data_IF_519544066078
#
_entry.id   IF_519544066078
#
_cell.length_a   1.000
_cell.length_b   1.000
_cell.length_c   1.000
_cell.angle_alpha   90.00
_cell.angle_beta   90.00
_cell.angle_gamma   90.00
#
_symmetry.space_group_name_H-M   'P 1'
#
loop_
_entity.id
_entity.type
_entity.pdbx_description
1 polymer ?
#
# COMPACT_ATOMS: atom_id res chain seq x y z
N UNK A 1 -6.11 -18.58 11.70
CA UNK A 1 -6.16 -17.68 10.31
C UNK A 1 -6.75 -16.40 11.54
N UNK A 2 -6.22 -14.86 11.24
CA UNK A 2 -6.94 -14.06 12.74
C UNK A 2 -7.48 -12.86 11.56
N UNK A 3 -8.83 -12.18 11.99
CA UNK A 3 -9.34 -11.31 11.79
C UNK A 3 -8.28 -10.26 12.25
N UNK A 4 -8.09 -8.83 11.13
CA UNK A 4 -7.05 -7.85 11.38
C UNK A 4 -7.99 -6.59 12.32
N UNK A 5 -9.49 -6.99 11.90
CA UNK A 5 -10.24 -6.04 12.89
C UNK A 5 -10.71 -6.47 14.45
N UNK A 6 -10.19 -7.76 14.66
CA UNK A 6 -9.84 -7.88 16.27
C UNK A 6 -9.31 -7.48 16.63
N UNK A 7 -9.54 -6.80 17.83
CA UNK A 7 -9.00 -5.77 18.73
C UNK A 7 -7.74 -6.52 19.76
N UNK A 8 -8.02 -7.85 19.68
CA UNK A 8 -6.99 -8.28 20.18
C UNK A 8 -6.36 -9.03 19.42
N UNK A 9 -6.26 -9.53 18.11
CA UNK A 9 -5.44 -9.70 17.31
C UNK A 9 -4.07 -9.10 17.05
N UNK A 10 -3.70 -8.13 17.26
CA UNK A 10 -2.66 -7.41 17.45
C UNK A 10 -1.39 -7.69 18.26
N UNK A 11 -1.97 -8.14 19.48
CA UNK A 11 -1.55 -8.54 20.56
C UNK A 11 -1.16 -9.87 20.67
N UNK A 12 -2.15 -10.82 20.53
CA UNK A 12 -1.83 -12.03 20.23
C UNK A 12 -0.42 -12.55 19.05
N UNK A 13 -0.81 -11.71 18.05
CA UNK A 13 0.36 -11.97 17.20
C UNK A 13 1.57 -11.52 17.50
N UNK A 14 1.68 -10.72 18.06
CA UNK A 14 2.92 -10.41 18.77
C UNK A 14 3.36 -11.29 19.91
N UNK A 15 2.67 -11.28 20.41
CA UNK A 15 2.83 -12.42 21.42
C UNK A 15 3.32 -13.71 21.04
N UNK A 16 2.77 -14.26 19.98
CA UNK A 16 3.26 -15.67 19.28
C UNK A 16 4.53 -15.42 18.53
N UNK A 17 4.81 -14.24 18.19
CA UNK A 17 6.14 -14.12 17.37
C UNK A 17 7.35 -14.10 18.51
N UNK A 18 6.94 -13.44 19.63
CA UNK A 18 8.14 -13.32 20.37
C UNK A 18 8.09 -14.32 21.64
N UNK A 19 7.01 -15.62 21.36
CA UNK A 19 7.12 -16.82 22.05
C UNK A 19 7.53 -17.91 20.77
N UNK A 20 7.52 -17.77 19.97
CA UNK A 20 8.47 -18.39 19.03
C UNK A 20 9.69 -18.42 18.22
N UNK A 21 10.50 -16.79 17.87
CA UNK A 21 11.14 -16.40 17.89
C UNK A 21 12.18 -15.47 18.76
N UNK A 22 11.64 -15.29 19.80
CA UNK A 22 12.11 -14.42 21.09
C UNK A 22 12.45 -12.66 20.35
N UNK A 23 11.58 -12.56 19.38
CA UNK A 23 12.34 -11.25 18.99
C UNK A 23 11.16 -11.07 17.47
N UNK A 24 10.98 -9.63 17.17
CA UNK A 24 9.96 -9.30 16.33
C UNK A 24 10.94 -7.95 15.41
N UNK A 25 11.80 -8.74 14.27
CA UNK A 25 12.06 -7.71 13.37
C UNK A 25 11.35 -7.03 12.43
N UNK A 26 10.47 -7.42 11.66
CA UNK A 26 9.95 -6.84 10.54
C UNK A 26 7.75 -6.77 11.44
N UNK A 27 6.95 -5.91 10.83
CA UNK A 27 6.11 -6.02 10.37
C UNK A 27 5.55 -5.53 9.03
N UNK A 28 4.92 -6.58 8.44
CA UNK A 28 3.96 -6.08 6.85
C UNK A 28 3.23 -5.99 7.20
N UNK A 29 1.85 -4.97 7.21
CA UNK A 29 0.90 -4.49 6.99
C UNK A 29 -0.01 -4.33 6.08
N UNK A 30 -0.07 -5.72 5.14
CA UNK A 30 -0.33 -6.43 3.90
C UNK A 30 -2.22 -6.22 3.86
N UNK A 31 -2.83 -6.71 4.94
CA UNK A 31 -4.39 -6.65 4.45
C UNK A 31 -4.95 -5.68 4.33
N UNK A 32 -5.48 -5.41 3.46
CA UNK A 32 -6.61 -4.35 2.94
C UNK A 32 -8.01 -4.29 2.39
N UNK A 33 -8.44 -3.52 2.44
CA UNK A 33 -10.02 -4.02 1.35
C UNK A 33 -9.94 -2.51 0.73
N UNK A 34 -10.76 -3.41 -0.78
CA UNK A 34 -10.36 -2.26 -1.37
C UNK A 34 -12.44 -2.28 -1.80
N UNK A 35 -12.86 -1.47 -1.64
CA UNK A 35 -14.56 -0.84 -2.07
C UNK A 35 -14.41 0.53 -2.82
N UNK A 36 -15.57 0.47 -3.78
CA UNK A 36 -15.52 1.86 -4.79
C UNK A 36 -16.98 2.31 -5.11
N UNK A 37 -17.24 3.37 -4.55
CA UNK A 37 -18.07 3.75 -4.70
C UNK A 37 -17.79 5.39 -5.14
N UNK A 38 -19.08 6.44 -5.45
CA UNK A 38 -19.23 7.52 -5.18
C UNK A 38 -19.16 8.18 -4.37
N UNK A 39 -18.59 9.22 -4.12
CA UNK A 39 -18.25 9.74 -2.50
C UNK A 39 -19.77 10.22 -2.15
N UNK A 40 -20.79 10.64 -2.65
CA UNK A 40 -22.46 10.53 -2.56
C UNK A 40 -23.26 9.30 -2.34
N UNK A 41 -22.46 8.36 -2.55
CA UNK A 41 -23.40 7.01 -2.62
C UNK A 41 -22.31 5.98 -1.40
N UNK A 42 -21.26 6.54 -1.20
CA UNK A 42 -20.49 5.66 0.11
C UNK A 42 -21.22 5.78 1.34
N UNK A 43 -21.89 4.62 1.98
CA UNK A 43 -22.71 4.36 3.56
C UNK A 43 -21.46 4.42 4.04
N UNK A 44 -22.20 4.54 5.56
CA UNK A 44 -21.43 4.48 6.41
C UNK A 44 -20.60 3.50 6.88
N UNK A 45 -21.34 1.97 6.83
CA UNK A 45 -21.10 0.27 6.56
C UNK A 45 -19.47 0.37 6.11
N UNK A 46 -19.57 1.04 4.86
CA UNK A 46 -18.38 0.93 3.78
C UNK A 46 -17.04 1.41 4.63
N UNK A 47 -17.74 3.03 5.02
CA UNK A 47 -16.60 4.08 5.13
C UNK A 47 -16.25 3.17 6.36
N UNK A 48 -16.83 2.54 7.42
CA UNK A 48 -16.58 1.60 8.70
C UNK A 48 -15.48 0.29 8.70
N UNK A 49 -15.95 -0.17 7.43
CA UNK A 49 -15.44 -1.22 6.74
C UNK A 49 -13.88 -1.18 6.46
N UNK A 50 -13.64 0.13 5.42
CA UNK A 50 -12.38 0.03 4.89
C UNK A 50 -11.52 0.91 5.67
N UNK A 51 -11.95 1.71 6.74
CA UNK A 51 -10.92 2.52 7.65
C UNK A 51 -10.67 1.23 8.69
N UNK A 52 -11.08 0.30 9.26
CA UNK A 52 -11.21 -0.59 10.24
C UNK A 52 -10.25 -1.52 9.38
N UNK A 53 -9.97 -2.18 8.36
CA UNK A 53 -9.22 -2.57 7.73
C UNK A 53 -8.25 -2.40 7.32
N UNK A 54 -8.18 -1.13 6.52
CA UNK A 54 -6.83 -0.62 5.39
C UNK A 54 -6.45 0.48 6.88
N UNK A 55 -6.51 0.99 7.56
CA UNK A 55 -6.28 2.10 8.35
C UNK A 55 -6.07 2.19 9.93
N UNK A 56 -6.85 1.43 10.43
CA UNK A 56 -7.54 1.34 11.90
C UNK A 56 -6.59 -0.05 12.40
N UNK A 57 -6.45 -1.17 11.96
CA UNK A 57 -6.06 -2.31 12.23
C UNK A 57 -4.15 -2.25 11.92
N UNK A 58 -4.04 -1.36 10.63
CA UNK A 58 -2.49 -1.47 10.46
C UNK A 58 -1.90 -0.29 11.61
N UNK A 59 -2.80 0.19 12.03
CA UNK A 59 -1.95 1.19 13.51
C UNK A 59 -2.23 0.28 14.56
N UNK A 60 -3.32 -0.53 14.81
CA UNK A 60 -2.99 -1.16 15.90
C UNK A 60 -2.28 -2.45 16.11
N UNK A 61 -1.82 -2.99 14.85
CA UNK A 61 -0.49 -3.88 14.70
C UNK A 61 0.70 -3.32 14.87
N UNK A 62 0.92 -2.20 14.06
CA UNK A 62 2.04 -1.07 14.81
C UNK A 62 2.81 -0.86 16.05
N UNK A 63 1.65 -0.40 16.95
CA UNK A 63 1.83 0.22 17.97
C UNK A 63 1.91 -1.02 19.02
N UNK A 64 1.23 -2.70 18.91
CA UNK A 64 2.22 -3.60 19.61
C UNK A 64 3.01 -3.78 19.59
N UNK A 65 3.83 -3.72 18.41
CA UNK A 65 4.64 -4.50 17.31
C UNK A 65 5.85 -3.49 18.38
N UNK A 66 5.03 -1.75 17.68
CA UNK A 66 6.59 -1.01 18.29
C UNK A 66 6.75 -1.07 19.52
N UNK A 67 6.46 -1.91 20.52
CA UNK A 67 6.33 -2.95 22.01
C UNK A 67 7.49 -3.38 22.22
N UNK A 68 7.49 -4.13 21.17
CA UNK A 68 8.41 -5.32 21.39
C UNK A 68 9.41 -5.04 20.01
N UNK A 69 9.84 -4.38 19.70
CA UNK A 69 10.33 -4.18 18.25
C UNK A 69 12.11 -3.29 19.13
N UNK A 70 12.70 -4.11 18.36
CA UNK A 70 14.40 -3.38 18.73
C UNK A 70 14.77 -2.53 17.65
N UNK A 71 16.23 -2.32 17.85
CA UNK A 71 16.66 -1.49 17.08
C UNK A 71 17.16 -2.14 15.68
N UNK A 72 16.98 -1.71 14.50
CA UNK A 72 17.49 -2.59 13.35
C UNK A 72 16.08 -3.09 12.99
N UNK A 73 14.53 -3.22 13.46
CA UNK A 73 12.97 -3.41 13.26
C UNK A 73 13.29 -2.66 11.81
N UNK A 74 11.84 -3.01 11.08
CA UNK A 74 10.93 -1.89 10.06
C UNK A 74 9.59 -2.77 9.95
N UNK A 75 8.73 -1.58 10.03
CA UNK A 75 7.33 -1.64 9.69
C UNK A 75 7.30 -1.42 8.24
N UNK A 76 6.82 -2.30 7.52
CA UNK A 76 6.33 -1.91 5.83
C UNK A 76 4.66 -2.01 5.61
N UNK A 77 4.08 -0.68 5.59
CA UNK A 77 3.01 -1.06 5.20
C UNK A 77 2.81 -1.15 4.22
N UNK A 78 1.73 -1.72 3.45
CA UNK A 78 1.29 -1.83 2.07
C UNK A 78 -0.12 -0.87 1.36
N UNK A 79 0.49 0.31 0.92
CA UNK A 79 -0.35 1.42 0.38
C UNK A 79 -0.66 1.40 -0.45
N UNK A 80 -1.07 2.28 -1.60
CA UNK A 80 -1.47 2.46 -3.31
C UNK A 80 -1.29 3.80 -3.61
N UNK A 81 -1.01 3.27 -5.01
CA UNK A 81 -0.86 4.68 -5.68
C UNK A 81 -2.29 5.36 -5.37
N UNK A 82 -3.10 4.97 -5.19
CA UNK A 82 -4.54 5.64 -4.53
C UNK A 82 -4.26 6.53 -3.47
N UNK A 83 -3.30 6.65 -2.54
CA UNK A 83 -3.02 7.10 -1.38
C UNK A 83 -2.14 8.25 -1.80
N UNK A 84 -1.73 8.50 -2.95
CA UNK A 84 -1.20 9.97 -3.06
C UNK A 84 -1.70 10.42 -3.96
N UNK A 85 -2.61 9.66 -5.13
CA UNK A 85 -3.67 10.06 -6.30
C UNK A 85 -4.90 10.02 -5.90
N UNK A 86 -5.52 10.71 -6.40
CA UNK A 86 -7.48 10.35 -6.25
C UNK A 86 -7.75 9.47 -7.21
N UNK A 87 -8.54 8.48 -7.38
CA UNK A 87 -9.45 7.66 -7.76
C UNK A 87 -10.75 7.69 -7.91
N UNK A 88 -11.08 7.78 -9.16
CA UNK A 88 -12.50 7.86 -9.46
C UNK A 88 -13.51 6.75 -8.52
N UNK A 89 -14.81 6.85 -7.95
CA UNK A 89 -15.39 6.47 -7.08
C UNK A 89 -14.25 5.50 -5.95
N UNK A 90 -13.38 6.00 -5.82
CA UNK A 90 -12.26 5.61 -4.61
C UNK A 90 -12.39 6.48 -3.13
N UNK A 91 -13.15 7.79 -2.97
CA UNK A 91 -12.96 8.41 -2.14
C UNK A 91 -12.53 7.78 -0.65
N UNK A 92 -12.81 6.78 -0.32
CA UNK A 92 -13.10 6.10 1.00
C UNK A 92 -11.67 5.24 1.13
N UNK A 93 -11.66 4.69 0.04
CA UNK A 93 -10.48 3.79 -0.09
C UNK A 93 -8.83 5.23 -0.21
N UNK A 94 -8.94 5.71 -1.15
CA UNK A 94 -8.10 6.65 -1.42
C UNK A 94 -7.61 7.14 0.24
N UNK A 95 -8.73 8.05 0.94
CA UNK A 95 -8.52 8.17 2.38
C UNK A 95 -8.24 7.13 2.79
N UNK A 96 -8.06 6.23 3.56
CA UNK A 96 -8.06 5.45 4.25
C UNK A 96 -6.14 4.51 3.73
N UNK A 97 -5.60 4.98 2.63
CA UNK A 97 -4.63 5.04 1.90
C UNK A 97 -3.91 6.05 1.97
N UNK A 98 -4.32 7.17 1.97
CA UNK A 98 -3.58 8.28 2.44
C UNK A 98 -3.25 8.47 4.13
N UNK A 99 -3.90 8.42 4.68
CA UNK A 99 -4.34 8.19 6.15
C UNK A 99 -2.72 6.97 6.64
N UNK A 100 -2.50 6.28 5.82
CA UNK A 100 -1.67 5.17 6.12
C UNK A 100 -0.60 5.73 5.71
N UNK A 101 -0.03 6.81 4.53
CA UNK A 101 1.31 6.95 4.43
C UNK A 101 1.79 8.53 5.38
N UNK A 102 0.69 9.52 5.69
CA UNK A 102 0.76 9.77 7.18
C UNK A 102 0.94 9.06 8.42
N UNK A 103 0.63 8.06 9.13
CA UNK A 103 0.63 7.13 9.56
C UNK A 103 2.62 6.60 9.81
N UNK A 104 2.71 5.61 8.55
CA UNK A 104 4.09 5.86 8.53
C UNK A 104 4.95 6.51 8.41
N UNK A 105 4.97 8.21 8.42
CA UNK A 105 5.70 9.03 8.54
C UNK A 105 6.25 9.29 10.13
N UNK A 106 4.50 9.67 10.92
CA UNK A 106 4.73 9.55 12.19
C UNK A 106 5.12 8.59 13.03
N UNK A 107 5.68 7.20 12.39
CA UNK A 107 6.40 6.20 13.12
C UNK A 107 7.81 6.71 12.72
N UNK A 108 8.33 6.87 11.45
CA UNK A 108 9.05 7.18 11.27
C UNK A 108 9.85 8.38 12.20
N UNK A 109 9.06 9.60 12.05
CA UNK A 109 9.55 10.56 12.79
C UNK A 109 10.27 9.78 14.34
N UNK A 110 8.88 9.19 15.07
CA UNK A 110 8.87 8.84 16.63
C UNK A 110 10.05 8.04 16.91
N UNK A 111 10.66 6.58 16.38
CA UNK A 111 10.74 6.05 16.44
C UNK A 111 12.55 5.51 15.63
N UNK A 112 12.70 6.70 14.91
CA UNK A 112 13.56 6.95 13.88
C UNK A 112 15.05 6.52 14.69
N UNK A 113 15.20 7.86 15.80
CA UNK A 113 15.98 7.59 17.03
C UNK A 113 16.36 6.73 17.62
N UNK A 114 15.41 5.63 17.65
CA UNK A 114 15.25 4.09 18.52
C UNK A 114 15.92 3.39 17.09
N UNK A 115 16.02 3.58 16.27
CA UNK A 115 16.47 2.83 14.77
C UNK A 115 15.35 1.76 14.56
N UNK A 116 14.21 1.84 14.52
CA UNK A 116 13.06 1.53 14.19
C UNK A 116 12.93 2.61 13.05
N UNK A 117 12.48 1.93 11.65
CA UNK A 117 11.90 1.97 10.65
C UNK A 117 10.56 2.16 9.74
N UNK A 118 9.55 2.64 9.14
CA UNK A 118 8.51 2.57 9.06
C UNK A 118 8.46 3.38 7.27
N UNK A 119 7.76 2.56 6.53
CA UNK A 119 7.67 2.98 5.23
C UNK A 119 6.53 2.48 4.33
N UNK A 120 5.94 3.19 3.58
CA UNK A 120 4.93 2.56 2.61
C UNK A 120 5.61 2.19 1.42
N UNK A 121 4.90 0.53 1.04
CA UNK A 121 5.16 0.68 -0.35
C UNK A 121 3.74 1.17 -0.98
N UNK A 122 3.62 1.76 -1.80
CA UNK A 122 2.42 2.23 -2.62
C UNK A 122 2.66 1.17 -4.36
N UNK A 123 1.54 0.09 -3.95
CA UNK A 123 1.50 -0.79 -5.52
C UNK A 123 0.38 0.10 -6.66
N UNK A 124 1.04 0.13 -7.98
CA UNK A 124 -0.19 0.45 -8.81
C UNK A 124 -1.24 -0.89 -8.88
N UNK A 125 -1.46 -1.36 -10.37
CA UNK A 125 -2.38 -2.51 -10.47
C UNK A 125 -1.78 -3.48 -10.04
N UNK A 126 -2.24 -4.72 -9.23
CA UNK A 126 -1.50 -6.02 -9.27
C UNK A 126 -1.97 -7.11 -9.47
N UNK A 127 -2.07 -7.82 -10.56
CA UNK A 127 -2.90 -8.66 -10.28
C UNK A 127 -2.95 -9.75 -8.97
N UNK A 128 -4.15 -9.78 -8.45
CA UNK A 128 -4.49 -10.58 -7.18
C UNK A 128 -5.86 -10.47 -7.40
N UNK A 129 -6.57 -11.73 -6.44
CA UNK A 129 -7.39 -12.11 -5.88
C UNK A 129 -8.64 -11.31 -6.11
N UNK A 130 -8.01 -9.49 -5.34
CA UNK A 130 -9.27 -8.07 -5.06
C UNK A 130 -9.11 -7.97 -7.10
N UNK A 131 -8.06 -7.45 -7.64
CA UNK A 131 -8.03 -7.33 -8.81
C UNK A 131 -8.98 -8.42 -10.27
N UNK A 132 -9.30 -9.59 -9.81
CA UNK A 132 -9.37 -10.91 -10.49
C UNK A 132 -10.76 -10.43 -11.57
N UNK A 133 -11.66 -10.29 -10.91
CA UNK A 133 -13.06 -9.22 -11.45
C UNK A 133 -13.22 -8.65 -12.62
N UNK A 134 -11.61 -7.62 -12.03
CA UNK A 134 -11.96 -6.29 -12.76
C UNK A 134 -10.98 -6.82 -14.47
N UNK A 135 -10.20 -7.50 -14.57
CA UNK A 135 -8.95 -7.77 -14.78
C UNK A 135 -9.73 -8.02 -16.62
N UNK A 136 -10.46 -8.13 -16.71
CA UNK A 136 -11.25 -8.95 -18.14
C UNK A 136 -12.05 -7.47 -18.60
N UNK A 137 -12.01 -6.54 -17.99
CA UNK A 137 -12.74 -5.56 -18.22
C UNK A 137 -12.27 -4.79 -19.38
N UNK A 138 -12.80 -4.25 -20.52
CA UNK A 138 -11.71 -3.82 -21.33
C UNK A 138 -11.13 -2.13 -20.46
N UNK A 139 -12.33 -1.65 -19.87
CA UNK A 139 -11.74 0.05 -19.42
C UNK A 139 -10.94 -0.14 -18.43
N UNK A 140 -10.61 -1.11 -17.61
CA UNK A 140 -9.81 -2.12 -16.32
C UNK A 140 -7.89 -1.83 -17.68
N UNK A 141 -8.36 -2.94 -18.11
CA UNK A 141 -6.95 -2.71 -18.81
C UNK A 141 -6.78 -1.79 -19.71
N UNK A 142 -7.80 -0.66 -20.25
CA UNK A 142 -6.86 -0.06 -21.14
C UNK A 142 -6.70 1.22 -19.65
N UNK A 143 -7.13 1.66 -18.80
CA UNK A 143 -6.37 2.67 -17.66
C UNK A 143 -5.46 2.14 -16.77
N UNK A 144 -4.92 0.50 -16.85
CA UNK A 144 -3.95 0.24 -15.97
C UNK A 144 -2.81 -0.41 -17.09
N UNK A 145 -3.32 -0.85 -17.93
CA UNK A 145 -2.00 -1.61 -18.65
C UNK A 145 -1.27 -0.17 -19.33
N UNK A 146 -2.61 0.09 -20.49
CA UNK A 146 -2.30 1.19 -21.64
C UNK A 146 -1.39 2.49 -21.25
N UNK A 147 -1.60 3.00 -20.11
CA UNK A 147 -1.31 4.22 -19.18
C UNK A 147 0.14 3.91 -18.57
N UNK A 148 0.73 2.75 -18.31
CA UNK A 148 1.66 2.24 -17.50
C UNK A 148 2.70 2.20 -18.76
N UNK A 149 3.50 2.85 -18.41
CA UNK A 149 4.99 2.96 -19.36
C UNK A 149 5.60 1.89 -19.43
N UNK A 150 5.61 0.80 -18.30
CA UNK A 150 6.49 -0.27 -17.89
C UNK A 150 5.59 -1.57 -19.06
N UNK A 151 6.16 -1.81 -20.36
CA UNK A 151 5.23 -3.29 -20.98
C UNK A 151 5.00 -4.13 -20.15
N UNK A 152 4.25 -4.05 -18.98
CA UNK A 152 3.97 -5.52 -18.22
C UNK A 152 3.30 -5.35 -16.87
N UNK A 153 2.41 -6.13 -16.39
CA UNK A 153 1.83 -6.18 -15.67
C UNK A 153 2.95 -6.43 -13.83
N UNK A 154 2.41 -5.44 -13.24
CA UNK A 154 2.84 -5.70 -11.50
C UNK A 154 2.49 -6.83 -11.41
N UNK A 155 3.41 -7.65 -10.32
CA UNK A 155 2.86 -8.72 -9.95
C UNK A 155 3.52 -8.90 -8.39
N UNK A 156 3.01 -10.05 -7.79
CA UNK A 156 2.77 -9.58 -6.44
C UNK A 156 4.18 -10.08 -5.81
N UNK A 157 5.56 -11.03 -6.32
CA UNK A 157 6.62 -10.89 -6.49
C UNK A 157 7.77 -9.56 -6.72
N UNK A 158 6.91 -8.63 -7.33
CA UNK A 158 7.62 -7.22 -7.41
C UNK A 158 7.02 -6.58 -6.08
N UNK A 159 5.92 -6.81 -5.47
CA UNK A 159 5.54 -6.25 -4.20
C UNK A 159 6.81 -7.07 -3.36
N UNK A 160 6.74 -8.42 -3.17
CA UNK A 160 7.19 -8.77 -1.95
C UNK A 160 8.90 -8.68 -2.26
N UNK A 161 9.55 -8.53 -3.45
CA UNK A 161 10.90 -8.11 -3.72
C UNK A 161 11.18 -6.67 -3.00
N UNK A 162 10.10 -5.57 -3.18
CA UNK A 162 10.00 -4.73 -2.48
C UNK A 162 10.27 -4.28 -0.91
N UNK A 163 9.34 -4.91 -0.42
CA UNK A 163 8.83 -5.45 0.74
C UNK A 163 9.90 -5.74 1.58
N UNK A 164 10.96 -6.91 0.79
CA UNK A 164 12.16 -7.70 1.23
C UNK A 164 13.48 -6.76 1.12
N UNK A 165 13.11 -5.69 0.47
CA UNK A 165 14.78 -4.67 -0.16
C UNK A 165 14.12 -3.75 1.60
N UNK A 166 13.36 -3.28 1.33
CA UNK A 166 13.13 -2.62 2.95
C UNK A 166 13.27 -3.08 4.02
N UNK A 167 12.84 -4.85 4.24
CA UNK A 167 12.88 -4.85 5.47
C UNK A 167 14.57 -5.57 5.86
N UNK A 168 15.48 -5.53 4.84
CA UNK A 168 16.80 -5.95 4.86
C UNK A 168 17.44 -4.41 5.09
N UNK A 169 19.46 -4.92 5.51
CA UNK A 169 20.22 -3.69 5.65
C UNK A 169 20.27 -3.06 4.48
N UNK A 170 19.92 -3.39 2.91
CA UNK A 170 19.92 -2.44 2.05
C UNK A 170 18.80 -1.31 2.27
N UNK A 171 18.06 -1.44 2.87
CA UNK A 171 17.28 -0.53 2.79
C UNK A 171 17.12 0.14 4.39
N UNK A 172 18.45 0.14 4.66
CA UNK A 172 18.50 0.14 6.69
C UNK A 172 18.59 2.14 6.66
N UNK A 173 18.91 2.98 5.23
CA UNK A 173 18.99 4.30 5.45
C UNK A 173 17.61 4.88 4.96
N UNK A 174 16.57 4.52 4.79
CA UNK A 174 15.04 4.31 4.33
C UNK A 174 14.31 4.35 5.21
N UNK A 175 13.53 5.65 5.50
CA UNK A 175 12.62 6.04 6.47
C UNK A 175 11.47 6.47 5.92
N UNK A 176 10.46 6.61 6.63
CA UNK A 176 9.27 7.29 6.34
C UNK A 176 8.70 7.37 4.62
N UNK A 177 8.96 7.02 3.92
CA UNK A 177 9.05 6.95 2.44
C UNK A 177 8.35 6.38 2.01
N UNK A 178 7.62 6.63 0.67
CA UNK A 178 6.02 6.26 0.26
C UNK A 178 7.09 6.18 -1.01
N UNK A 179 6.77 4.73 -1.23
CA UNK A 179 7.50 4.42 -2.94
C UNK A 179 6.80 3.90 -3.49
N UNK A 180 6.13 4.76 -4.74
CA UNK A 180 5.48 4.25 -5.75
C UNK A 180 6.18 2.78 -6.80
N UNK A 181 5.47 1.81 -6.30
CA UNK A 181 5.81 0.45 -7.13
C UNK A 181 4.80 0.38 -8.18
N UNK A 182 4.41 0.73 -9.76
CA UNK A 182 3.51 1.04 -10.32
C UNK A 182 3.92 1.23 -11.44
N UNK A 183 5.20 1.10 -12.40
CA UNK A 183 5.25 0.87 -13.65
C UNK A 183 5.89 2.33 -13.92
N UNK A 184 5.71 3.31 -13.60
CA UNK A 184 5.75 4.69 -13.59
C UNK A 184 4.11 5.34 -14.32
N UNK A 185 3.04 4.37 -13.73
CA UNK A 185 2.12 4.92 -13.91
C UNK A 185 1.42 6.45 -12.88
N UNK A 186 1.88 6.58 -12.13
CA UNK A 186 1.38 7.51 -11.22
C UNK A 186 2.32 8.73 -11.73
N UNK A 187 3.82 8.68 -12.39
CA UNK A 187 4.60 9.90 -12.45
C UNK A 187 5.10 10.08 -13.56
N UNK A 188 4.12 10.03 -14.52
CA UNK A 188 4.21 10.30 -15.69
C UNK A 188 2.84 10.37 -16.93
N UNK A 189 2.78 11.50 -17.98
CA UNK A 189 1.35 11.37 -18.76
C UNK A 189 2.24 10.66 -19.75
N UNK A 190 1.91 9.36 -19.72
CA UNK A 190 2.15 8.56 -20.64
C UNK A 190 1.27 8.40 -21.55
N UNK A 191 1.37 8.83 -22.84
CA UNK A 191 0.41 8.75 -24.21
C UNK A 191 0.77 7.43 -24.99
N UNK A 192 -0.03 7.03 -25.58
CA UNK A 192 0.35 6.01 -26.03
C UNK A 192 0.41 6.00 -27.84
N UNK A 193 1.64 5.24 -28.18
CA UNK A 193 1.25 4.97 -29.41
C UNK A 193 0.38 5.79 -30.44
N UNK A 194 -0.45 5.22 -30.47
CA UNK A 194 -1.75 5.55 -30.77
C UNK A 194 -2.82 6.86 -30.78
N UNK A 195 -2.74 7.60 -30.01
CA UNK A 195 -2.77 8.32 -29.36
C UNK A 195 -1.82 9.83 -29.81
N UNK A 196 -0.47 9.26 -30.10
CA UNK A 196 0.35 9.95 -30.89
C UNK A 196 0.41 10.05 -32.22
N UNK A 197 -0.94 9.11 -33.26
CA UNK A 197 -1.04 9.70 -34.04
C UNK A 197 -2.15 10.56 -34.68
N UNK A 198 -2.55 10.76 -33.69
CA UNK A 198 -3.39 12.06 -34.03
C UNK A 198 -2.43 13.23 -34.32
N UNK A 199 -2.27 13.41 -35.46
CA UNK A 199 -1.62 14.72 -36.39
C UNK A 199 -2.11 16.40 -35.81
N UNK A 200 -3.53 16.21 -35.15
CA UNK A 200 -3.78 17.63 -34.36
C UNK A 200 -2.92 17.75 -33.02
N UNK A 201 -2.23 16.81 -32.87
CA UNK A 201 -1.87 16.90 -31.30
C UNK A 201 -0.53 17.86 -31.04
N UNK A 202 0.26 17.58 -31.98
CA UNK A 202 1.48 18.27 -32.26
C UNK A 202 1.79 19.40 -33.13
N UNK A 203 1.30 20.35 -33.39
CA UNK A 203 1.59 21.53 -34.31
C UNK A 203 3.80 21.17 -34.36
N UNK A 204 4.56 20.82 -36.13
CA UNK A 204 4.96 20.96 -36.47
C UNK A 204 6.23 21.71 -35.90
#
# INVERSE_FOLDING_TARGET
MADVTDKDAPKRAVDLALSAFERLDCLVNNAGAGKWAAPGDTDDAMIDEVLDISLKAPFRFARESLRAMQPGASIINIGSVFGVLGGMDGGIYCTAKAGMIGMSQAFAVQYGAKGIRSNVVAPGVIKTEMTAAAWDFPGFQRTNQELTPFNRDGTVDDVANTVFFLASEAGSYINGQTIALDGGWSTTKYVTPEALVCERVMPK
#
